data_IF_161438143324
#
_entry.id   IF_161438143324
#
_cell.length_a   1.000
_cell.length_b   1.000
_cell.length_c   1.000
_cell.angle_alpha   90.00
_cell.angle_beta   90.00
_cell.angle_gamma   90.00
#
_symmetry.space_group_name_H-M   'P 1'
#
loop_
_entity.id
_entity.type
_entity.pdbx_description
1 polymer ?
#
# COMPACT_ATOMS: atom_id res chain seq x y z
N UNK A 1 9.45 -8.34 -11.32
CA UNK A 1 9.30 -7.43 -12.54
C UNK A 1 10.17 -6.53 -12.50
N UNK A 2 10.83 -6.17 -13.57
CA UNK A 2 11.62 -5.21 -13.41
C UNK A 2 10.97 -3.89 -14.20
N UNK A 3 10.51 -2.63 -13.33
CA UNK A 3 10.03 -1.38 -14.01
C UNK A 3 10.71 -0.76 -14.25
N UNK A 4 10.62 -0.56 -15.75
CA UNK A 4 11.37 0.22 -16.85
C UNK A 4 11.93 1.48 -16.43
N UNK A 5 10.82 2.26 -15.89
CA UNK A 5 10.76 3.94 -15.32
C UNK A 5 11.62 4.41 -14.36
N UNK A 6 11.26 3.41 -13.28
CA UNK A 6 11.86 3.08 -11.18
C UNK A 6 13.45 2.97 -11.77
N UNK A 7 13.23 1.95 -12.31
CA UNK A 7 15.11 0.84 -12.56
C UNK A 7 14.98 0.59 -11.30
N UNK A 8 14.12 -0.17 -10.64
CA UNK A 8 13.85 -1.06 -9.47
C UNK A 8 13.38 -2.45 -9.92
N UNK A 9 13.84 -3.14 -8.95
CA UNK A 9 13.61 -4.58 -9.04
C UNK A 9 12.12 -4.61 -8.37
N UNK A 10 11.03 -4.41 -8.87
CA UNK A 10 9.86 -4.72 -8.08
C UNK A 10 9.57 -6.31 -8.07
N UNK A 11 9.47 -7.02 -6.81
CA UNK A 11 8.88 -8.21 -6.83
C UNK A 11 7.49 -8.78 -7.36
N UNK A 12 7.65 -9.53 -8.32
CA UNK A 12 6.05 -10.05 -8.68
C UNK A 12 5.04 -9.83 -7.97
N UNK A 13 4.84 -8.93 -7.71
CA UNK A 13 3.05 -8.44 -6.57
C UNK A 13 3.13 -7.25 -6.70
N UNK A 14 3.51 -6.36 -6.52
CA UNK A 14 3.28 -4.73 -6.99
C UNK A 14 2.25 -4.62 -7.40
N UNK A 15 0.56 -4.84 -7.36
CA UNK A 15 -0.02 -5.34 -7.91
C UNK A 15 -0.77 -3.82 -8.71
N UNK A 16 -0.74 -3.60 -9.49
CA UNK A 16 -1.57 -2.93 -10.39
C UNK A 16 -2.88 -3.54 -10.23
N UNK A 17 -3.27 -2.53 -9.43
CA UNK A 17 -5.26 -3.48 -9.59
C UNK A 17 -6.08 -2.45 -9.78
N UNK A 18 -7.26 -2.42 -10.70
CA UNK A 18 -8.14 -1.52 -11.20
C UNK A 18 -9.20 -1.60 -10.03
N UNK A 19 -9.49 -0.79 -9.11
CA UNK A 19 -10.70 -0.48 -8.25
C UNK A 19 -10.97 1.29 -8.19
N UNK A 20 -11.79 1.31 -7.39
CA UNK A 20 -12.51 2.93 -7.10
C UNK A 20 -12.53 3.45 -5.59
N UNK A 21 -11.27 2.31 -4.98
CA UNK A 21 -11.08 2.87 -3.63
C UNK A 21 -10.20 4.17 -4.02
N UNK A 22 -10.24 5.00 -2.75
CA UNK A 22 -9.49 6.55 -2.44
C UNK A 22 -8.34 5.61 -2.19
N UNK A 23 -7.10 6.50 -3.42
CA UNK A 23 -6.03 5.99 -3.28
C UNK A 23 -5.15 6.26 -1.68
N UNK A 24 -5.48 7.50 -1.19
CA UNK A 24 -4.86 7.68 0.33
C UNK A 24 -5.28 5.94 1.21
N UNK A 25 -6.58 5.81 1.22
CA UNK A 25 -6.96 4.61 1.88
C UNK A 25 -5.89 3.61 1.92
N UNK A 26 -6.10 3.38 0.16
CA UNK A 26 -5.13 2.60 -0.40
C UNK A 26 -3.74 2.31 0.03
N UNK A 27 -3.49 3.45 0.15
CA UNK A 27 -1.60 3.76 0.59
C UNK A 27 -1.90 3.71 2.17
N UNK A 28 -2.84 4.25 2.87
CA UNK A 28 -2.64 3.93 4.20
C UNK A 28 -3.02 2.03 4.43
N UNK A 29 -3.82 1.44 3.77
CA UNK A 29 -3.64 0.06 4.00
C UNK A 29 -2.27 -0.83 3.11
N UNK A 30 -1.89 -0.55 2.71
CA UNK A 30 -0.66 -0.94 2.20
C UNK A 30 0.31 -1.03 3.28
N UNK A 31 0.52 0.10 3.33
CA UNK A 31 1.38 0.59 4.64
C UNK A 31 1.60 0.09 5.60
N UNK A 32 0.08 -0.08 6.26
CA UNK A 32 0.18 -0.62 7.81
C UNK A 32 -0.08 -2.04 7.69
N UNK A 33 -0.31 -2.80 6.43
CA UNK A 33 0.18 -4.07 6.28
C UNK A 33 1.42 -4.64 6.09
N UNK A 34 1.95 -3.40 5.23
CA UNK A 34 3.37 -4.03 5.18
C UNK A 34 4.16 -3.41 6.38
N UNK A 35 3.63 -2.53 7.25
CA UNK A 35 4.56 -2.40 8.60
C UNK A 35 3.79 -4.01 9.82
N UNK A 36 3.19 -3.79 9.85
CA UNK A 36 2.56 -5.14 10.22
C UNK A 36 3.13 -6.25 10.35
N UNK A 37 4.23 -6.76 8.86
CA UNK A 37 5.02 -7.98 9.31
C UNK A 37 6.74 -7.36 8.90
N UNK A 38 7.04 -6.46 9.82
CA UNK A 38 8.32 -5.90 9.48
C UNK A 38 8.58 -4.95 10.52
N UNK A 39 9.74 -5.48 11.22
CA UNK A 39 10.60 -4.20 12.12
C UNK A 39 10.83 -2.77 11.72
N UNK A 40 10.56 -1.85 12.40
CA UNK A 40 10.64 -0.59 11.28
C UNK A 40 12.07 0.06 12.59
N UNK A 41 13.36 -0.80 11.86
CA UNK A 41 14.11 -0.72 13.07
C UNK A 41 15.23 1.06 12.12
N UNK A 42 14.60 2.40 12.98
CA UNK A 42 15.00 3.77 12.39
C UNK A 42 15.12 4.08 10.58
N UNK A 43 14.43 3.17 10.04
CA UNK A 43 13.75 3.01 8.75
C UNK A 43 12.54 4.24 8.16
N UNK A 44 12.73 4.90 7.65
CA UNK A 44 11.69 5.45 6.97
C UNK A 44 10.32 5.10 5.71
N UNK A 45 9.55 5.02 6.26
CA UNK A 45 8.86 4.03 5.01
C UNK A 45 7.55 5.58 4.87
N UNK A 46 7.35 4.82 4.02
CA UNK A 46 5.91 5.93 2.79
C UNK A 46 5.34 4.77 1.62
N UNK A 47 3.86 4.99 1.58
CA UNK A 47 3.22 4.25 0.10
C UNK A 47 3.05 5.18 -0.67
N UNK A 48 3.50 5.03 -1.67
CA UNK A 48 3.01 5.90 -2.65
C UNK A 48 2.36 4.91 -3.95
N UNK A 49 0.84 5.65 -4.25
CA UNK A 49 -0.23 4.99 -5.01
C UNK A 49 -0.45 6.01 -6.13
N UNK A 50 0.25 5.51 -7.45
CA UNK A 50 -0.09 6.10 -8.28
C UNK A 50 -1.46 5.57 -9.02
N UNK A 51 -2.56 6.77 -10.03
CA UNK A 51 -3.45 6.53 -10.15
C UNK A 51 -3.35 6.67 -12.31
N UNK A 52 -4.05 5.73 -12.82
CA UNK A 52 -4.20 5.86 -13.97
C UNK A 52 -4.41 7.28 -14.88
N UNK A 53 -4.91 8.20 -14.00
CA UNK A 53 -5.41 9.85 -14.36
C UNK A 53 -4.23 10.41 -13.93
N UNK A 54 -2.84 10.22 -13.84
CA UNK A 54 -2.05 10.68 -13.74
C UNK A 54 -1.49 11.30 -12.28
N UNK A 55 -2.87 11.09 -11.07
CA UNK A 55 -2.21 11.47 -10.14
C UNK A 55 -1.19 10.97 -9.12
N UNK A 56 -0.83 11.63 -8.05
CA UNK A 56 -0.26 10.38 -7.14
C UNK A 56 -0.98 11.01 -5.55
N UNK A 57 -0.65 9.68 -4.51
CA UNK A 57 -0.81 9.93 -3.74
C UNK A 57 0.39 9.46 -2.59
N UNK A 58 0.83 9.84 -1.37
CA UNK A 58 1.72 9.91 -0.66
C UNK A 58 1.41 9.54 1.04
N UNK A 59 1.47 8.76 0.86
CA UNK A 59 0.68 8.03 2.60
C UNK A 59 1.99 7.79 3.52
N UNK A 60 2.33 8.60 5.02
CA UNK A 60 3.22 8.21 5.84
C UNK A 60 2.86 7.69 7.23
N UNK A 61 3.53 6.85 7.45
CA UNK A 61 3.16 6.27 8.81
C UNK A 61 2.60 7.14 9.88
N UNK A 62 2.59 8.39 9.77
CA UNK A 62 1.81 9.40 11.03
C UNK A 62 0.81 9.72 10.17
N UNK A 63 -0.13 9.29 9.08
CA UNK A 63 -1.17 9.37 8.47
C UNK A 63 -2.07 7.81 8.71
N UNK A 64 -1.54 7.07 9.29
CA UNK A 64 -1.75 5.82 9.49
C UNK A 64 -3.15 6.01 10.86
N UNK A 65 -3.94 5.35 10.92
CA UNK A 65 -5.41 5.62 11.66
C UNK A 65 -4.84 4.41 12.74
N UNK A 66 -5.50 5.23 14.40
CA UNK A 66 -5.33 4.58 15.18
C UNK A 66 -5.47 3.02 15.30
N UNK A 67 -5.29 2.27 16.84
CA UNK A 67 -5.76 0.90 16.53
C UNK A 67 -6.87 0.26 16.80
N UNK A 68 -7.81 1.25 16.07
CA UNK A 68 -9.63 0.88 16.09
C UNK A 68 -9.64 1.36 14.45
N UNK A 69 -8.52 1.88 13.46
CA UNK A 69 -8.59 2.15 12.06
C UNK A 69 -9.24 0.51 11.56
N UNK A 70 -10.36 0.60 11.00
CA UNK A 70 -10.55 -0.59 9.93
C UNK A 70 -10.43 -0.17 8.24
N UNK A 71 -9.83 -1.22 7.70
CA UNK A 71 -9.56 -1.18 6.13
C UNK A 71 -10.60 -1.58 5.45
N UNK A 72 -11.05 -0.32 4.64
CA UNK A 72 -12.32 -0.96 4.15
C UNK A 72 -12.58 -2.37 2.91
N UNK A 73 -13.15 -3.08 2.98
CA UNK A 73 -13.84 -4.12 2.23
C UNK A 73 -13.18 -4.22 0.93
N UNK A 74 -13.24 -2.82 -0.17
CA UNK A 74 -13.18 -2.86 -1.11
C UNK A 74 -11.47 -2.31 -1.48
N UNK A 75 -10.76 -1.58 -0.36
CA UNK A 75 -9.48 -1.79 -0.30
C UNK A 75 -8.98 -2.80 0.00
N UNK A 76 -9.12 -3.17 0.63
CA UNK A 76 -8.87 -5.19 0.90
C UNK A 76 -8.69 -6.12 -0.06
N UNK A 77 -10.11 -6.27 -0.69
CA UNK A 77 -10.43 -7.20 -2.19
C UNK A 77 -8.94 -6.22 -3.23
N UNK A 78 -8.94 -4.93 -3.14
CA UNK A 78 -7.56 -4.38 -4.16
C UNK A 78 -6.64 -4.56 -3.78
N UNK A 79 -6.06 -5.01 -2.52
CA UNK A 79 -4.65 -5.48 -2.19
C UNK A 79 -4.12 -6.46 -2.89
N UNK A 80 -2.39 -6.96 -3.05
CA UNK A 80 -2.23 -8.26 -3.61
C UNK A 80 -2.50 -9.30 -2.24
N UNK A 81 -2.48 -10.66 -2.81
CA UNK A 81 -2.64 -11.75 -1.99
C UNK A 81 -2.02 -12.02 -0.64
N UNK A 82 -0.39 -11.56 -0.14
CA UNK A 82 0.28 -11.32 0.46
C UNK A 82 0.16 -10.61 1.94
N UNK A 83 -0.61 -9.53 1.02
CA UNK A 83 -0.67 -8.47 1.57
C UNK A 83 -2.10 -8.41 2.28
N UNK A 84 -3.13 -9.53 2.11
CA UNK A 84 -4.25 -9.30 2.28
C UNK A 84 -4.16 -10.40 3.56
N UNK A 85 -3.73 -11.01 3.43
CA UNK A 85 -3.25 -12.36 4.82
C UNK A 85 -2.84 -11.57 5.85
N UNK A 86 -1.73 -10.80 5.88
CA UNK A 86 -1.43 -10.05 7.07
C UNK A 86 -2.33 -9.33 7.39
N UNK A 87 -2.98 -9.12 7.03
CA UNK A 87 -4.20 -8.27 7.13
C UNK A 87 -5.74 -8.85 7.86
N UNK A 88 -5.53 -10.07 8.10
CA UNK A 88 -6.89 -11.34 8.21
C UNK A 88 -6.58 -11.50 9.92
#
# INVERSE_FOLDING_TARGET
MHEPFSRVWICKGYGRSTTSADPDELGRTVLAAYLADRPTRGETFRAVVHTDNGSQSVVTPGQLGGPDWKVDPVVRQALPGYLRDVLA
#
